data_IF_713953107624
#
_entry.id   IF_713953107624
#
_cell.length_a   1.000
_cell.length_b   1.000
_cell.length_c   1.000
_cell.angle_alpha   90.00
_cell.angle_beta   90.00
_cell.angle_gamma   90.00
#
_symmetry.space_group_name_H-M   'P 1'
#
loop_
_entity.id
_entity.type
_entity.pdbx_description
1 polymer ?
#
# COMPACT_ATOMS: atom_id res chain seq x y z
N UNK A 1 2.87 13.96 1.16
CA UNK A 1 3.21 12.64 1.63
C UNK A 1 1.90 11.96 2.15
N UNK A 2 1.15 10.92 2.31
CA UNK A 2 0.44 9.74 2.79
C UNK A 2 0.69 8.59 2.65
N UNK A 3 0.20 7.76 3.99
CA UNK A 3 0.62 6.68 4.30
C UNK A 3 -0.47 5.99 4.72
N UNK A 4 -0.61 4.53 3.72
CA UNK A 4 -1.44 3.82 3.62
C UNK A 4 -0.85 2.66 4.11
N UNK A 5 -1.45 2.01 5.40
CA UNK A 5 -1.26 0.89 5.98
C UNK A 5 -2.44 -0.12 6.13
N UNK A 6 -2.17 -1.87 5.51
CA UNK A 6 -2.98 -2.61 5.51
C UNK A 6 -1.93 -3.89 6.24
N UNK A 7 -2.68 -4.49 5.97
CA UNK A 7 -2.31 -5.65 6.69
C UNK A 7 -2.20 -5.95 8.17
N UNK A 8 -1.92 -7.28 9.08
CA UNK A 8 -1.65 -7.33 10.43
C UNK A 8 -1.12 -6.11 11.01
N UNK A 9 -0.14 -5.53 9.93
CA UNK A 9 1.01 -4.39 11.44
C UNK A 9 0.70 -3.49 10.82
N UNK A 10 -0.45 -3.12 9.93
CA UNK A 10 -0.75 -1.79 9.83
C UNK A 10 -1.12 -0.63 10.77
N UNK A 11 -1.49 -1.35 11.60
CA UNK A 11 -2.31 -0.18 12.29
C UNK A 11 -0.58 0.47 13.27
N UNK A 12 0.01 -0.51 13.56
CA UNK A 12 1.79 0.05 14.22
C UNK A 12 2.35 1.24 13.44
N UNK A 13 1.70 0.76 11.88
CA UNK A 13 2.47 1.27 10.92
C UNK A 13 2.17 2.98 10.81
N UNK A 14 0.30 2.75 10.64
CA UNK A 14 -0.49 4.33 11.00
C UNK A 14 -0.27 4.84 12.44
N UNK A 15 -0.07 4.32 13.33
CA UNK A 15 0.56 4.97 14.46
C UNK A 15 1.42 5.83 14.41
N UNK A 16 2.88 5.84 13.70
CA UNK A 16 4.34 6.11 13.39
C UNK A 16 3.51 7.52 12.97
N UNK A 17 2.66 8.13 12.24
CA UNK A 17 2.33 8.99 12.06
C UNK A 17 0.58 9.37 11.75
N UNK A 18 -0.26 9.34 12.53
CA UNK A 18 -1.49 8.87 12.46
C UNK A 18 -2.20 10.17 11.68
N UNK A 19 -1.57 11.29 11.62
CA UNK A 19 -2.05 13.10 10.93
C UNK A 19 -1.69 12.56 9.28
N UNK A 20 -0.92 11.53 8.47
CA UNK A 20 -1.19 11.41 7.21
C UNK A 20 -1.44 9.97 7.15
N UNK A 21 -1.69 8.94 8.13
CA UNK A 21 -1.84 7.71 7.75
C UNK A 21 -3.34 7.38 7.24
N UNK A 22 -3.37 6.42 7.02
CA UNK A 22 -5.00 5.97 6.23
C UNK A 22 -4.69 3.92 5.88
N UNK A 23 -6.02 3.56 6.98
CA UNK A 23 -5.82 2.79 7.32
C UNK A 23 -6.71 2.00 6.38
N UNK A 24 -6.27 0.54 5.74
CA UNK A 24 -7.09 -0.36 4.92
C UNK A 24 -6.57 -1.80 5.48
N UNK A 25 -7.72 -2.41 4.53
CA UNK A 25 -7.66 -3.67 5.12
C UNK A 25 -6.95 -5.14 4.26
N UNK A 26 -6.57 -4.22 2.64
CA UNK A 26 -5.92 -4.95 1.99
C UNK A 26 -5.11 -3.88 0.98
N UNK A 27 -4.33 -4.57 0.18
CA UNK A 27 -3.49 -3.15 -0.55
C UNK A 27 -4.24 -3.31 -1.57
N UNK A 28 -5.11 -3.69 -2.46
CA UNK A 28 -6.41 -3.69 -3.32
C UNK A 28 -6.81 -2.30 -3.07
N UNK A 29 -7.43 -2.37 -1.40
CA UNK A 29 -8.36 -1.28 -0.98
C UNK A 29 -7.54 0.24 -1.04
N UNK A 30 -5.81 -0.03 -0.57
CA UNK A 30 -5.57 1.23 -0.55
C UNK A 30 -5.27 1.46 -1.82
N UNK A 31 -4.60 0.75 -2.78
CA UNK A 31 -4.39 1.44 -4.59
C UNK A 31 -5.70 1.73 -5.27
N UNK A 32 -7.13 1.05 -4.60
CA UNK A 32 -8.51 1.71 -5.40
C UNK A 32 -8.74 3.07 -4.42
N UNK A 33 -8.17 3.60 -3.61
CA UNK A 33 -8.01 5.04 -2.33
C UNK A 33 -6.68 5.91 -3.30
N UNK A 34 -5.61 5.30 -3.69
CA UNK A 34 -4.54 6.15 -4.51
C UNK A 34 -5.00 7.17 -5.24
N UNK A 35 -5.58 5.73 -6.34
CA UNK A 35 -5.63 6.14 -8.10
C UNK A 35 -6.15 7.72 -8.29
N UNK A 36 -7.51 7.94 -7.35
CA UNK A 36 -7.91 9.18 -7.79
C UNK A 36 -7.23 9.96 -7.41
N UNK A 37 -6.56 10.21 -6.59
CA UNK A 37 -5.64 10.96 -6.09
C UNK A 37 -4.41 11.37 -6.50
N UNK A 38 -3.63 10.53 -7.37
CA UNK A 38 -2.33 10.35 -7.58
C UNK A 38 -2.78 11.61 -9.25
N UNK A 39 -1.41 12.19 -8.89
CA UNK A 39 -1.35 13.46 -9.92
C UNK A 39 -0.18 12.85 -10.74
N UNK A 40 0.10 13.84 -12.20
CA UNK A 40 1.26 13.79 -12.84
C UNK A 40 2.32 14.50 -12.04
N UNK A 41 3.08 13.48 -11.79
CA UNK A 41 4.63 13.71 -10.88
C UNK A 41 4.39 13.67 -9.52
N UNK A 42 3.30 12.48 -8.78
CA UNK A 42 3.41 12.21 -7.96
C UNK A 42 3.75 11.02 -8.35
N UNK A 43 4.43 10.14 -6.95
CA UNK A 43 5.08 8.65 -6.92
C UNK A 43 4.49 7.94 -5.65
N UNK A 44 4.05 6.65 -6.35
CA UNK A 44 3.35 5.36 -5.65
C UNK A 44 4.29 4.62 -5.33
N UNK A 45 4.90 4.73 -3.87
CA UNK A 45 5.95 3.96 -3.63
C UNK A 45 5.40 2.84 -2.44
N UNK A 46 5.65 1.30 -2.97
CA UNK A 46 5.29 0.13 -2.33
C UNK A 46 6.68 0.04 -1.30
N UNK A 47 6.50 0.26 0.02
CA UNK A 47 7.38 -0.09 0.41
C UNK A 47 7.45 -0.86 2.29
N UNK A 48 7.39 -2.23 1.96
CA UNK A 48 6.93 -2.79 3.36
C UNK A 48 8.38 -2.76 4.07
N UNK A 49 8.02 -2.35 5.06
CA UNK A 49 9.18 -2.15 6.74
C UNK A 49 9.21 -3.85 6.98
N UNK A 50 7.95 -4.79 6.70
CA UNK A 50 8.29 -6.01 7.58
C UNK A 50 8.18 -7.01 6.24
N UNK A 51 8.29 -8.28 6.86
CA UNK A 51 8.82 -9.25 6.24
C UNK A 51 7.51 -9.98 5.36
N UNK A 52 7.20 -10.35 4.34
CA UNK A 52 6.38 -10.76 4.03
C UNK A 52 5.56 -12.34 3.99
N UNK A 53 5.76 -12.37 5.28
CA UNK A 53 4.92 -13.90 5.49
C UNK A 53 3.62 -14.02 6.00
N UNK A 54 2.79 -13.09 6.10
CA UNK A 54 1.57 -12.81 6.75
C UNK A 54 0.20 -12.79 5.61
N UNK A 55 0.54 -12.14 4.51
CA UNK A 55 -0.40 -12.18 3.03
C UNK A 55 -0.32 -12.51 1.96
N UNK A 56 0.99 -13.17 1.72
CA UNK A 56 1.48 -13.01 0.40
C UNK A 56 2.54 -14.45 0.31
N UNK A 57 2.49 -15.67 -0.73
CA UNK A 57 3.85 -16.52 -0.26
C UNK A 57 5.03 -16.03 -0.37
N UNK A 58 4.88 -15.04 -1.15
CA UNK A 58 6.75 -14.31 -1.47
C UNK A 58 6.54 -13.18 -1.62
N UNK A 59 7.62 -12.44 -1.30
CA UNK A 59 7.43 -10.35 -1.61
C UNK A 59 7.64 -10.56 -3.64
N UNK A 60 7.70 -11.37 -4.42
CA UNK A 60 7.54 -11.03 -5.77
C UNK A 60 6.30 -10.89 -5.78
N UNK A 61 5.20 -12.50 -5.57
CA UNK A 61 3.82 -12.39 -5.57
C UNK A 61 3.05 -10.76 -5.61
N UNK A 62 2.97 -10.01 -4.27
CA UNK A 62 2.89 -9.15 -4.02
C UNK A 62 3.32 -7.89 -4.90
N UNK A 63 4.83 -7.84 -4.98
CA UNK A 63 4.97 -6.41 -6.13
C UNK A 63 4.76 -6.85 -7.26
N UNK A 64 4.14 -8.17 -8.40
CA UNK A 64 3.40 -8.24 -9.11
C UNK A 64 2.22 -8.24 -9.06
N UNK A 65 1.29 -8.35 -7.91
CA UNK A 65 -0.36 -7.60 -8.10
C UNK A 65 0.11 -6.18 -7.59
N UNK A 66 1.00 -5.63 -6.86
CA UNK A 66 1.19 -3.91 -6.90
C UNK A 66 1.30 -3.69 -8.32
N UNK A 67 1.90 -4.13 -9.31
CA UNK A 67 2.02 -3.86 -10.63
C UNK A 67 1.07 -3.56 -11.49
N UNK A 68 0.46 -4.86 -11.16
CA UNK A 68 -0.65 -5.44 -11.78
C UNK A 68 -1.73 -4.40 -11.66
N UNK A 69 -1.85 -3.89 -10.05
CA UNK A 69 -3.03 -3.10 -9.85
C UNK A 69 -2.13 -1.31 -10.00
N UNK A 70 -1.45 -0.76 -10.58
CA UNK A 70 -0.80 0.26 -10.47
C UNK A 70 -1.60 0.06 -12.07
N UNK A 71 -1.32 -1.06 -13.48
CA UNK A 71 -1.72 -0.77 -14.48
C UNK A 71 -2.96 -0.87 -14.95
N UNK A 72 -3.53 -1.51 -13.79
CA UNK A 72 -5.40 -1.64 -13.35
C UNK A 72 -5.83 -0.03 -13.68
N UNK A 73 -5.39 0.52 -12.22
CA UNK A 73 -5.97 1.36 -11.81
C UNK A 73 -5.66 3.52 -12.64
N UNK A 74 -4.17 3.36 -13.42
CA UNK A 74 -3.58 4.39 -13.89
C UNK A 74 -4.65 5.04 -15.05
#
# INVERSE_FOLDING_TARGET
MRLYCFGRDGDALAALRPEIAVRTETMRQAMEQIAPQVKAGDMVLLSPACASLDQFRNFEQRGEQFAQLAKELS
#
